data_IF_198959842893
#
_entry.id   IF_198959842893
#
_cell.length_a   1.000
_cell.length_b   1.000
_cell.length_c   1.000
_cell.angle_alpha   90.00
_cell.angle_beta   90.00
_cell.angle_gamma   90.00
#
_symmetry.space_group_name_H-M   'P 1'
#
loop_
_entity.id
_entity.type
_entity.pdbx_description
1 polymer ?
#
# COMPACT_ATOMS: atom_id res chain seq x y z
N UNK A 1 24.61 -18.02 -16.51
CA UNK A 1 24.86 -16.94 -16.01
C UNK A 1 23.59 -16.16 -15.89
N UNK A 2 22.85 -16.80 -14.54
CA UNK A 2 21.84 -16.16 -14.73
C UNK A 2 21.07 -14.99 -15.08
N UNK A 3 20.49 -14.66 -15.93
CA UNK A 3 19.99 -13.02 -16.54
C UNK A 3 19.12 -12.37 -15.77
N UNK A 4 18.41 -12.64 -14.93
CA UNK A 4 17.30 -11.78 -13.98
C UNK A 4 18.17 -11.60 -12.56
N UNK A 5 19.43 -12.32 -12.23
CA UNK A 5 20.23 -11.94 -11.16
C UNK A 5 20.76 -10.81 -11.05
N UNK A 6 20.88 -9.61 -12.05
CA UNK A 6 21.07 -8.08 -12.23
C UNK A 6 20.41 -7.44 -12.72
N UNK A 7 18.92 -7.65 -12.78
CA UNK A 7 17.48 -6.69 -12.93
C UNK A 7 17.51 -5.87 -11.87
N UNK A 8 17.95 -4.74 -12.08
CA UNK A 8 17.66 -3.80 -10.71
C UNK A 8 16.27 -3.98 -10.20
N UNK A 9 15.00 -4.04 -11.49
CA UNK A 9 13.73 -3.73 -10.52
C UNK A 9 13.34 -5.68 -10.07
N UNK A 10 13.73 -6.67 -10.39
CA UNK A 10 14.05 -8.38 -10.15
C UNK A 10 14.48 -7.76 -8.20
N UNK A 11 15.69 -7.52 -7.94
CA UNK A 11 16.53 -7.42 -6.71
C UNK A 11 15.19 -6.37 -5.88
N UNK A 12 14.73 -5.03 -6.28
CA UNK A 12 13.92 -4.06 -5.42
C UNK A 12 12.64 -4.98 -5.28
N UNK A 13 12.48 -5.45 -5.90
CA UNK A 13 10.93 -6.48 -6.26
C UNK A 13 11.18 -7.35 -4.73
N UNK A 14 12.25 -8.15 -5.13
CA UNK A 14 12.54 -9.06 -3.91
C UNK A 14 12.97 -8.65 -2.59
N UNK A 15 13.19 -7.52 -2.30
CA UNK A 15 13.60 -6.68 -1.16
C UNK A 15 12.46 -6.03 -0.84
N UNK A 16 11.76 -5.30 -1.35
CA UNK A 16 10.11 -5.13 -0.97
C UNK A 16 9.40 -6.10 -0.04
N UNK A 17 9.32 -7.44 -0.94
CA UNK A 17 8.49 -8.46 -0.72
C UNK A 17 8.73 -8.91 0.52
N UNK A 18 10.22 -9.07 0.61
CA UNK A 18 10.83 -9.79 2.19
C UNK A 18 10.62 -8.58 3.34
N UNK A 19 10.93 -7.51 2.80
CA UNK A 19 10.34 -6.36 3.95
C UNK A 19 9.03 -6.63 4.37
N UNK A 20 7.91 -6.28 3.22
CA UNK A 20 7.08 -6.48 3.95
C UNK A 20 6.25 -7.08 4.91
N UNK A 21 6.52 -8.73 4.24
CA UNK A 21 6.03 -9.78 4.86
C UNK A 21 6.58 -10.19 6.06
N UNK A 22 7.71 -9.45 6.13
CA UNK A 22 8.91 -9.59 7.70
C UNK A 22 7.87 -8.83 8.62
N UNK A 23 8.00 -7.30 8.43
CA UNK A 23 6.73 -6.87 9.07
C UNK A 23 5.25 -6.95 9.20
N UNK A 24 4.54 -7.19 8.63
CA UNK A 24 3.93 -8.18 8.69
C UNK A 24 3.30 -9.45 9.13
N UNK A 25 4.46 -10.33 9.51
CA UNK A 25 4.84 -11.02 10.76
C UNK A 25 4.93 -10.78 11.87
N UNK A 26 5.93 -9.77 12.58
CA UNK A 26 6.15 -8.86 13.38
C UNK A 26 4.94 -8.55 14.44
N UNK A 27 4.02 -8.13 13.72
CA UNK A 27 2.78 -7.39 13.78
C UNK A 27 1.46 -8.26 14.53
N UNK A 28 1.17 -9.82 13.85
CA UNK A 28 0.69 -10.35 13.73
C UNK A 28 0.64 -11.12 15.72
N UNK A 29 2.23 -11.09 16.32
CA UNK A 29 1.61 -10.95 16.95
C UNK A 29 2.47 -10.09 18.85
N UNK A 30 1.70 -9.14 18.60
CA UNK A 30 1.93 -7.65 19.66
C UNK A 30 1.05 -7.41 20.30
N UNK A 31 0.88 -8.01 21.80
CA UNK A 31 -0.18 -7.30 22.41
C UNK A 31 -0.19 -5.75 23.12
N UNK A 32 1.12 -5.54 22.77
CA UNK A 32 1.06 -3.51 23.13
C UNK A 32 0.97 -3.45 21.65
N UNK A 33 -0.24 -2.02 22.24
CA UNK A 33 -0.59 -1.03 20.78
C UNK A 33 0.16 0.55 21.08
N UNK A 34 1.40 -0.17 20.21
CA UNK A 34 2.32 1.16 20.31
C UNK A 34 1.66 1.84 18.99
N UNK A 35 1.64 3.24 18.72
CA UNK A 35 1.11 3.87 17.19
C UNK A 35 2.04 3.84 16.38
N UNK A 36 1.52 3.29 15.51
CA UNK A 36 2.54 3.60 13.70
C UNK A 36 2.38 4.36 12.99
N UNK A 37 3.62 4.47 12.28
CA UNK A 37 2.98 5.24 10.78
C UNK A 37 4.06 4.50 10.08
N UNK A 38 3.06 4.34 8.74
CA UNK A 38 3.74 3.87 7.40
C UNK A 38 3.65 5.08 6.34
N UNK A 39 5.18 4.84 5.71
CA UNK A 39 5.62 5.26 4.51
C UNK A 39 5.97 4.60 3.43
N UNK A 40 5.12 5.47 2.35
CA UNK A 40 5.21 4.10 1.22
C UNK A 40 5.19 5.25 -0.02
N UNK A 41 6.45 5.05 -0.94
CA UNK A 41 6.54 5.69 -2.34
C UNK A 41 5.98 5.22 -3.44
N UNK A 42 6.02 5.72 -4.52
CA UNK A 42 5.08 5.41 -5.80
C UNK A 42 5.51 4.32 -6.08
N UNK A 43 7.17 4.28 -6.44
CA UNK A 43 7.49 2.91 -6.87
C UNK A 43 7.18 2.08 -6.19
N UNK A 44 7.41 1.94 -4.99
CA UNK A 44 6.95 0.26 -3.92
C UNK A 44 5.67 0.39 -4.13
N UNK A 45 4.58 1.59 -3.68
CA UNK A 45 3.13 0.80 -4.33
C UNK A 45 2.74 0.40 -5.65
N UNK A 46 3.92 0.23 -6.90
CA UNK A 46 3.96 -0.11 -8.12
C UNK A 46 4.09 -1.79 -7.92
N UNK A 47 5.39 -1.95 -6.91
CA UNK A 47 5.39 -3.65 -7.08
C UNK A 47 4.03 -4.11 -6.11
N UNK A 48 3.55 -3.10 -5.22
CA UNK A 48 2.83 -4.02 -4.44
C UNK A 48 1.68 -4.01 -4.97
N UNK A 49 0.88 -3.27 -5.74
CA UNK A 49 0.13 -3.16 -6.51
C UNK A 49 -0.15 -4.36 -7.66
N UNK A 50 1.14 -4.87 -7.93
CA UNK A 50 1.31 -5.69 -8.82
C UNK A 50 1.57 -6.99 -8.57
N UNK A 51 1.74 -7.39 -7.02
CA UNK A 51 1.09 -8.90 -6.75
C UNK A 51 0.22 -9.05 -5.81
N UNK A 52 -0.88 -9.40 -5.61
CA UNK A 52 -1.70 -9.80 -4.85
C UNK A 52 -1.56 -10.21 -3.25
N UNK A 53 -0.92 -10.78 -2.93
CA UNK A 53 -0.03 -11.37 -1.96
C UNK A 53 0.44 -10.53 -0.91
N UNK A 54 1.10 -9.21 -2.12
CA UNK A 54 1.41 -8.11 -1.15
C UNK A 54 1.00 -6.63 -0.98
N UNK A 55 -0.08 -7.09 -1.86
CA UNK A 55 -1.19 -6.13 -1.12
C UNK A 55 -2.42 -6.52 -0.45
N UNK A 56 -2.22 -7.81 0.01
CA UNK A 56 -2.94 -8.28 1.13
C UNK A 56 -2.08 -7.85 2.38
N UNK A 57 -0.83 -8.18 2.23
CA UNK A 57 0.02 -7.80 3.58
C UNK A 57 0.21 -6.26 3.90
N UNK A 58 0.41 -5.61 2.63
CA UNK A 58 0.20 -4.13 2.99
C UNK A 58 -1.02 -4.08 3.51
N UNK A 59 -1.93 -4.22 3.02
CA UNK A 59 -3.35 -3.46 3.56
C UNK A 59 -3.09 -3.93 4.80
N UNK A 60 -2.53 -4.98 5.64
CA UNK A 60 -2.68 -5.57 6.88
C UNK A 60 -2.00 -5.01 7.66
N UNK A 61 -1.26 -3.98 6.90
CA UNK A 61 0.38 -3.44 7.89
C UNK A 61 -0.43 -2.04 8.13
N UNK A 62 -1.22 -1.34 7.06
CA UNK A 62 -1.74 -0.38 6.73
C UNK A 62 -3.64 -0.03 7.70
N UNK A 63 -3.80 -0.97 8.08
CA UNK A 63 -5.41 -1.28 9.41
C UNK A 63 -4.25 -0.92 10.23
N UNK A 64 -3.36 -1.58 10.43
CA UNK A 64 -2.91 -1.64 11.53
C UNK A 64 -1.98 -0.40 12.48
N UNK A 65 -1.52 0.74 10.94
CA UNK A 65 -1.07 1.86 11.47
C UNK A 65 -1.90 3.19 11.46
N UNK A 66 -1.96 3.90 12.41
CA UNK A 66 -2.54 5.35 13.32
C UNK A 66 -2.50 6.29 11.57
N UNK A 67 -1.26 6.09 11.01
CA UNK A 67 -1.48 7.01 9.83
C UNK A 67 -0.29 6.19 8.64
N UNK A 68 -0.59 6.17 7.50
CA UNK A 68 -0.43 5.94 6.25
C UNK A 68 -0.26 7.27 5.91
N UNK A 69 1.31 7.37 4.89
CA UNK A 69 1.84 8.31 4.45
C UNK A 69 2.53 7.51 2.86
N UNK A 70 1.64 8.07 1.96
CA UNK A 70 1.66 8.02 0.50
C UNK A 70 2.53 8.97 -0.10
N UNK A 71 4.21 8.50 -1.08
CA UNK A 71 4.68 9.96 -1.44
C UNK A 71 4.73 9.94 -2.80
N UNK A 72 4.87 10.40 -3.53
CA UNK A 72 5.72 10.86 -4.95
C UNK A 72 4.62 9.59 -5.93
N UNK A 73 3.15 10.05 -5.40
CA UNK A 73 2.09 9.14 -6.16
C UNK A 73 1.69 9.03 -7.09
N UNK A 74 0.73 8.06 -8.12
CA UNK A 74 0.45 8.88 -9.33
C UNK A 74 -1.54 9.39 -9.68
N UNK A 75 -1.93 9.32 -10.26
CA UNK A 75 -3.17 10.01 -10.21
C UNK A 75 -3.80 8.18 -10.16
N UNK A 76 -3.22 7.15 -10.64
CA UNK A 76 -3.81 5.81 -10.95
C UNK A 76 -3.54 5.27 -9.26
N UNK A 77 -2.29 5.53 -8.63
CA UNK A 77 -2.01 4.79 -7.62
C UNK A 77 -2.69 5.65 -6.44
N UNK A 78 -3.17 6.66 -6.57
CA UNK A 78 -3.85 7.26 -5.66
C UNK A 78 -5.48 6.73 -5.38
N UNK A 79 -5.90 6.32 -6.50
CA UNK A 79 -7.53 5.98 -6.95
C UNK A 79 -7.30 4.39 -6.40
N UNK A 80 -5.90 3.57 -6.42
CA UNK A 80 -6.20 1.95 -5.89
C UNK A 80 -5.88 2.14 -4.84
N UNK A 81 -5.22 3.17 -3.90
CA UNK A 81 -5.34 3.08 -2.62
C UNK A 81 -6.63 3.55 -1.88
N UNK A 82 -7.48 4.16 -2.71
CA UNK A 82 -8.90 4.23 -2.31
C UNK A 82 -9.80 2.64 -2.12
N UNK A 83 -9.23 2.62 -3.17
CA UNK A 83 -10.05 1.18 -3.88
C UNK A 83 -9.40 -0.16 -2.93
N UNK A 84 -8.26 -0.18 -2.76
CA UNK A 84 -7.85 -1.46 -1.64
C UNK A 84 -8.29 -1.01 -0.44
N UNK A 85 -8.43 -0.26 0.47
CA UNK A 85 -9.17 0.19 1.34
C UNK A 85 -10.76 0.18 1.64
N UNK A 86 -11.93 0.10 0.58
CA UNK A 86 -12.72 -0.02 0.46
C UNK A 86 -13.55 -1.58 -0.09
N UNK A 87 -12.54 -1.88 -0.70
CA UNK A 87 -12.57 -3.16 -1.12
C UNK A 87 -11.84 -4.74 -0.49
N UNK A 88 -10.66 -3.95 0.47
CA UNK A 88 -10.15 -4.75 1.00
C UNK A 88 -10.53 -5.35 2.83
N UNK A 89 -10.97 -3.99 3.15
CA UNK A 89 -11.60 -3.85 4.75
C UNK A 89 -12.47 -4.00 5.37
N UNK A 90 -12.66 -5.03 6.41
CA UNK A 90 -13.81 -5.98 7.00
C UNK A 90 -14.06 -5.20 8.38
N UNK A 91 -15.05 -4.63 8.72
CA UNK A 91 -16.45 -4.25 7.73
C UNK A 91 -16.09 -2.98 6.66
N UNK A 92 -16.47 -2.89 5.59
CA UNK A 92 -16.30 -2.21 4.76
C UNK A 92 -16.30 -0.94 4.96
N UNK A 93 -15.56 -0.06 4.67
CA UNK A 93 -15.39 1.42 5.64
C UNK A 93 -16.12 2.04 4.55
N UNK A 94 -16.87 3.75 5.08
CA UNK A 94 -17.30 4.91 3.82
C UNK A 94 -15.82 5.03 4.06
N UNK A 95 -15.30 5.36 2.24
CA UNK A 95 -14.42 6.79 1.83
C UNK A 95 -14.56 7.71 1.69
N UNK A 96 -13.68 8.68 2.09
CA UNK A 96 -13.83 10.27 1.89
C UNK A 96 -12.18 10.63 1.00
N UNK A 97 -12.72 11.26 -0.23
CA UNK A 97 -11.30 11.32 -1.10
C UNK A 97 -11.39 13.07 -1.16
N UNK A 98 -10.58 13.67 -0.74
CA UNK A 98 -10.62 15.39 -1.10
C UNK A 98 -9.29 15.68 -1.66
N UNK A 99 -9.44 16.52 -2.85
CA UNK A 99 -8.34 17.34 -4.05
C UNK A 99 -8.97 18.41 -4.96
N UNK A 100 -7.72 19.33 -5.44
CA UNK A 100 -8.25 20.26 -5.82
C UNK A 100 -7.84 20.17 -7.43
N UNK A 101 -7.36 19.20 -7.93
CA UNK A 101 -6.72 19.34 -8.81
C UNK A 101 -7.47 17.80 -9.94
N UNK A 102 -6.68 17.69 -11.32
CA UNK A 102 -7.32 16.86 -12.41
C UNK A 102 -6.42 15.44 -11.74
N UNK A 103 -5.27 15.87 -11.16
CA UNK A 103 -4.56 14.40 -10.85
C UNK A 103 -5.29 13.67 -9.42
N UNK A 104 -6.14 14.31 -8.84
CA UNK A 104 -7.48 13.91 -7.81
C UNK A 104 -8.26 13.11 -7.91
N UNK A 105 -8.85 13.66 -9.18
CA UNK A 105 -10.39 13.37 -10.14
C UNK A 105 -10.37 11.65 -10.11
N UNK A 106 -9.68 10.55 -10.19
CA UNK A 106 -9.35 9.50 -10.12
C UNK A 106 -9.63 8.83 -8.87
N UNK A 107 -9.11 9.70 -7.70
CA UNK A 107 -9.12 9.00 -6.08
C UNK A 107 -10.28 9.90 -5.78
N UNK A 108 -11.18 10.81 -6.26
CA UNK A 108 -12.42 11.27 -5.97
C UNK A 108 -13.70 10.36 -6.39
N UNK A 109 -13.62 10.04 -7.48
CA UNK A 109 -14.17 9.01 -7.77
C UNK A 109 -14.74 7.74 -8.00
N UNK A 110 -13.54 7.05 -7.48
CA UNK A 110 -13.44 6.09 -6.63
C UNK A 110 -13.86 6.00 -4.97
N UNK A 111 -13.74 7.13 -4.69
CA UNK A 111 -14.76 7.20 -2.93
C UNK A 111 -15.89 6.99 -2.71
N UNK A 112 -16.28 6.85 -2.08
CA UNK A 112 -18.20 6.59 -2.23
C UNK A 112 -18.50 8.36 -1.54
N UNK A 113 -17.60 8.88 -0.82
CA UNK A 113 -17.89 10.33 -0.72
C UNK A 113 -16.56 11.60 -1.23
#
# INVERSE_FOLDING_TARGET
IDREAFDPSVSARKAARRALQQEAEQLRGREDKVERALMVTGPALQVIFDDDALRADFLDIAADCAIVIACRVSPLQKAQMVRLVRDGVTPVPVTLSIGDGANDVPMIQEAQV
#
